data_IF_657211594006
#
_entry.id   IF_657211594006
#
_cell.length_a   1.000
_cell.length_b   1.000
_cell.length_c   1.000
_cell.angle_alpha   90.00
_cell.angle_beta   90.00
_cell.angle_gamma   90.00
#
_symmetry.space_group_name_H-M   'P 1'
#
loop_
_entity.id
_entity.type
_entity.pdbx_description
1 polymer ?
#
# COMPACT_ATOMS: atom_id res chain seq x y z
N UNK A 1 -18.39 17.75 5.94
CA UNK A 1 -17.98 16.42 5.48
C UNK A 1 -17.45 16.53 4.07
N UNK A 2 -17.54 17.64 2.98
CA UNK A 2 -17.08 17.72 1.62
C UNK A 2 -15.52 18.31 1.97
N UNK A 3 -15.51 18.89 2.70
CA UNK A 3 -13.62 19.54 3.33
C UNK A 3 -12.60 18.06 3.10
N UNK A 4 -13.86 16.95 4.37
CA UNK A 4 -12.58 15.36 4.92
C UNK A 4 -12.61 15.17 3.16
N UNK A 5 -13.92 14.64 2.60
CA UNK A 5 -13.86 14.11 1.63
C UNK A 5 -12.38 14.15 0.03
N UNK A 6 -11.86 15.68 0.22
CA UNK A 6 -10.87 16.01 -0.56
C UNK A 6 -10.05 16.35 -0.06
N UNK A 7 -9.52 16.86 1.38
CA UNK A 7 -8.69 16.21 1.90
C UNK A 7 -8.22 14.38 1.94
N UNK A 8 -8.88 13.97 2.27
CA UNK A 8 -8.35 12.59 2.05
C UNK A 8 -8.19 11.85 0.26
N UNK A 9 -8.95 12.46 -0.46
CA UNK A 9 -8.31 12.36 -1.54
C UNK A 9 -7.37 13.09 -1.92
N UNK A 10 -7.29 14.02 -1.47
CA UNK A 10 -5.34 14.98 -2.00
C UNK A 10 -4.26 13.80 -1.20
N UNK A 11 -4.64 13.84 0.10
CA UNK A 11 -3.44 12.47 1.16
C UNK A 11 -3.16 11.36 0.33
N UNK A 12 -4.34 10.65 -0.24
CA UNK A 12 -3.61 9.77 -0.69
C UNK A 12 -3.38 9.47 -2.19
N UNK A 13 -3.71 10.90 -3.10
CA UNK A 13 -3.00 10.92 -4.38
C UNK A 13 -1.47 11.38 -4.16
N UNK A 14 -1.21 12.40 -3.09
CA UNK A 14 0.20 12.34 -2.70
C UNK A 14 1.29 11.05 -2.04
N UNK A 15 0.33 10.23 -1.23
CA UNK A 15 1.06 9.39 -1.01
C UNK A 15 1.09 7.80 -2.10
N UNK A 16 0.20 7.80 -2.92
CA UNK A 16 0.61 7.27 -4.20
C UNK A 16 1.91 7.69 -5.53
N UNK A 17 1.86 9.42 -4.95
CA UNK A 17 2.88 9.77 -5.77
C UNK A 17 4.26 9.39 -4.79
N UNK A 18 4.23 9.42 -3.39
CA UNK A 18 5.33 9.08 -2.64
C UNK A 18 5.90 7.83 -2.84
N UNK A 19 4.87 6.92 -2.93
CA UNK A 19 5.57 5.42 -2.80
C UNK A 19 5.86 5.17 -5.26
N UNK A 20 5.56 6.23 -5.89
CA UNK A 20 6.41 6.00 -7.10
C UNK A 20 7.60 6.36 -7.42
N UNK A 21 8.00 7.79 -5.88
CA UNK A 21 9.62 8.02 -5.92
C UNK A 21 10.71 7.04 -4.52
N UNK A 22 9.28 6.23 -3.78
CA UNK A 22 10.17 5.38 -2.69
C UNK A 22 10.48 4.13 -3.88
N UNK A 23 9.99 3.62 -4.65
CA UNK A 23 10.26 2.53 -5.84
C UNK A 23 11.55 2.91 -6.05
N UNK A 24 12.15 3.57 -6.21
CA UNK A 24 13.68 3.42 -7.06
C UNK A 24 14.89 4.11 -6.36
N UNK A 25 14.51 4.65 -5.20
CA UNK A 25 15.07 5.12 -3.91
C UNK A 25 15.75 3.45 -3.38
N UNK A 26 13.94 3.14 -3.02
CA UNK A 26 14.27 1.46 -2.33
C UNK A 26 15.26 0.54 -3.57
N UNK A 27 14.96 0.28 -4.62
CA UNK A 27 15.63 -0.23 -5.42
C UNK A 27 17.26 0.10 -5.75
N UNK A 28 17.64 1.53 -5.37
CA UNK A 28 18.57 1.53 -5.51
C UNK A 28 19.59 1.24 -4.06
N UNK A 29 18.58 1.44 -2.60
CA UNK A 29 19.39 0.76 -1.87
C UNK A 29 19.62 -0.44 -2.10
N UNK A 30 18.97 -1.25 -2.78
CA UNK A 30 18.86 -2.57 -2.80
C UNK A 30 20.26 -3.15 -3.86
N UNK A 31 20.34 -2.60 -4.58
CA UNK A 31 21.61 -2.57 -5.59
C UNK A 31 22.82 -2.67 -4.57
N UNK A 32 22.92 -1.57 -3.70
CA UNK A 32 24.04 -0.95 -2.87
C UNK A 32 24.27 -1.65 -1.95
N UNK A 33 23.29 -2.47 -1.19
CA UNK A 33 23.09 -3.55 0.12
C UNK A 33 23.66 -5.06 -0.82
N UNK A 34 23.43 -5.36 -1.98
CA UNK A 34 23.48 -6.51 -2.65
C UNK A 34 22.06 -7.31 -3.06
N UNK A 35 21.28 -6.85 -1.82
CA UNK A 35 20.12 -7.29 -1.56
C UNK A 35 18.75 -6.95 -1.39
N UNK A 36 17.88 -7.15 -1.99
CA UNK A 36 16.11 -6.82 -2.26
C UNK A 36 15.55 -6.75 -0.69
N UNK A 37 15.47 -7.63 0.19
CA UNK A 37 15.50 -8.15 1.38
C UNK A 37 15.32 -7.30 2.01
N UNK A 38 17.09 -6.86 2.34
CA UNK A 38 17.47 -6.09 3.23
C UNK A 38 17.18 -4.59 3.05
N UNK A 39 16.96 -4.60 2.10
CA UNK A 39 16.46 -3.41 1.47
C UNK A 39 15.28 -2.81 2.05
N UNK A 40 14.31 -4.16 1.77
CA UNK A 40 12.90 -3.78 1.79
C UNK A 40 13.02 -3.31 3.49
N UNK A 41 13.37 -4.43 4.40
CA UNK A 41 13.69 -4.09 5.41
C UNK A 41 14.05 -2.80 6.87
N UNK A 42 14.99 -2.53 6.04
CA UNK A 42 15.70 -0.88 6.32
C UNK A 42 14.93 0.17 6.02
N UNK A 43 14.02 0.13 4.47
CA UNK A 43 13.07 0.94 4.20
C UNK A 43 11.49 0.99 5.00
N UNK A 44 11.32 -0.61 5.76
CA UNK A 44 10.05 -0.75 6.85
C UNK A 44 10.52 -0.38 8.27
N UNK A 45 11.62 -0.47 8.92
CA UNK A 45 12.34 -0.15 9.58
C UNK A 45 12.49 1.68 9.78
N UNK A 46 13.04 2.28 8.84
CA UNK A 46 12.83 3.56 8.76
C UNK A 46 11.63 4.36 8.98
N UNK A 47 10.77 3.90 8.18
CA UNK A 47 8.83 4.28 8.60
C UNK A 47 8.49 3.42 9.47
N UNK A 48 9.10 2.64 10.29
CA UNK A 48 8.18 2.53 11.73
C UNK A 48 8.99 3.32 12.82
N UNK A 49 10.02 3.27 13.01
CA UNK A 49 11.12 4.51 13.51
C UNK A 49 10.55 5.93 13.44
N UNK A 50 9.78 5.89 12.41
CA UNK A 50 9.46 7.68 12.14
C UNK A 50 8.19 7.49 12.78
N UNK A 51 7.37 6.60 12.41
CA UNK A 51 5.41 6.46 13.24
C UNK A 51 5.95 6.56 14.32
N UNK A 52 6.98 5.64 14.95
CA UNK A 52 7.03 5.55 16.65
C UNK A 52 7.61 6.76 17.25
N UNK A 53 8.23 7.47 16.44
CA UNK A 53 8.71 9.18 16.79
C UNK A 53 7.66 9.81 17.29
N UNK A 54 6.70 10.13 15.70
CA UNK A 54 5.25 10.72 15.90
C UNK A 54 4.41 10.47 16.88
N UNK A 55 4.02 8.78 17.46
CA UNK A 55 3.22 8.62 17.89
C UNK A 55 3.67 8.55 19.80
N UNK A 56 4.92 8.72 20.06
CA UNK A 56 5.66 9.11 21.28
C UNK A 56 5.36 10.50 21.27
N UNK A 57 5.88 11.17 20.33
CA UNK A 57 5.74 13.24 20.60
C UNK A 57 3.90 13.31 20.81
N UNK A 58 3.28 12.98 20.53
CA UNK A 58 1.96 13.21 20.68
C UNK A 58 1.73 12.11 22.02
N UNK A 59 2.05 11.64 22.55
CA UNK A 59 1.76 10.81 23.64
C UNK A 59 0.76 9.83 23.43
N UNK A 60 0.65 9.24 22.26
CA UNK A 60 -0.66 8.34 21.82
C UNK A 60 -0.37 6.59 22.16
N UNK A 61 0.79 6.80 22.59
CA UNK A 61 0.95 5.19 22.69
C UNK A 61 0.20 4.15 23.08
N UNK A 62 -0.79 3.11 23.03
CA UNK A 62 -1.55 2.00 23.73
C UNK A 62 -0.89 1.41 24.43
N UNK A 63 -1.81 0.96 25.91
CA UNK A 63 -1.20 0.31 26.78
C UNK A 63 -0.52 -1.10 26.19
N UNK A 64 0.17 -2.03 26.93
CA UNK A 64 0.19 -3.03 26.60
C UNK A 64 -1.20 -4.38 26.45
N UNK A 65 -1.87 -3.78 27.64
CA UNK A 65 -3.19 -4.97 27.86
C UNK A 65 -3.88 -4.19 26.94
N UNK A 66 -4.38 -2.63 25.81
CA UNK A 66 -4.74 -2.69 24.90
C UNK A 66 -4.15 -3.82 23.31
N UNK A 67 -2.93 -3.55 23.68
CA UNK A 67 -2.30 -4.23 22.49
C UNK A 67 -2.42 -5.93 22.34
N UNK A 68 -2.52 -6.44 23.49
CA UNK A 68 -3.20 -7.97 24.04
C UNK A 68 -4.37 -8.41 23.35
N UNK A 69 -5.55 -7.36 23.98
CA UNK A 69 -6.65 -7.60 23.12
C UNK A 69 -7.11 -7.53 21.81
N UNK A 70 -5.96 -7.19 21.00
CA UNK A 70 -6.04 -6.77 19.89
C UNK A 70 -6.60 -7.98 18.51
N UNK A 71 -7.24 -8.49 17.69
CA UNK A 71 -7.38 -9.47 16.84
C UNK A 71 -5.85 -10.11 16.60
N UNK A 72 -5.78 -11.09 16.45
CA UNK A 72 -4.22 -11.91 15.96
C UNK A 72 -3.42 -11.43 14.20
N UNK A 73 -5.17 -11.44 13.62
CA UNK A 73 -5.36 -11.10 12.17
C UNK A 73 -4.81 -9.61 12.07
N UNK A 74 -4.74 -8.55 13.21
CA UNK A 74 -4.93 -7.39 12.69
C UNK A 74 -2.86 -6.98 12.77
N UNK A 75 -2.24 -8.15 13.40
CA UNK A 75 -0.64 -7.85 13.29
C UNK A 75 -0.70 -8.54 12.26
N UNK A 76 -1.04 -9.00 11.18
CA UNK A 76 -0.51 -9.72 9.70
C UNK A 76 -0.46 -8.19 9.18
N UNK A 77 -0.84 -7.27 8.95
CA UNK A 77 -0.99 -6.21 8.47
C UNK A 77 0.85 -5.77 7.62
N UNK A 78 1.81 -5.68 8.81
CA UNK A 78 2.90 -5.66 8.21
C UNK A 78 3.68 -6.94 7.72
N UNK A 79 3.13 -7.94 7.06
CA UNK A 79 3.59 -9.21 6.56
C UNK A 79 2.98 -8.52 4.90
N UNK A 80 1.88 -8.41 5.24
CA UNK A 80 1.68 -7.74 3.60
C UNK A 80 2.10 -6.11 2.68
N UNK A 81 2.44 -5.42 3.77
CA UNK A 81 3.31 -4.54 3.51
C UNK A 81 4.76 -4.89 3.23
N UNK A 82 5.46 -5.38 3.83
CA UNK A 82 6.36 -5.92 3.75
C UNK A 82 6.53 -6.65 1.89
N UNK A 83 5.91 -7.22 2.43
CA UNK A 83 5.68 -8.48 0.94
C UNK A 83 5.34 -7.30 -0.26
N UNK A 84 4.64 -6.40 -0.88
CA UNK A 84 4.38 -5.12 -1.22
C UNK A 84 5.64 -4.49 -1.84
N UNK A 85 6.24 -4.41 -0.75
CA UNK A 85 7.78 -3.53 -1.09
C UNK A 85 8.81 -4.29 -1.51
N UNK A 86 8.84 -5.18 -0.83
CA UNK A 86 9.93 -6.09 -1.91
C UNK A 86 9.56 -6.38 -3.25
N UNK A 87 8.50 -7.16 -3.33
CA UNK A 87 7.34 -7.47 -5.10
C UNK A 87 7.91 -5.87 -5.76
N UNK A 88 7.68 -4.70 -5.76
CA UNK A 88 7.96 -3.19 -6.12
C UNK A 88 9.68 -3.47 -6.38
N UNK A 89 10.19 -3.32 -5.77
CA UNK A 89 11.63 -3.12 -5.06
C UNK A 89 12.25 -4.34 -6.51
N UNK A 90 11.74 -5.74 -6.60
CA UNK A 90 12.26 -6.42 -7.69
C UNK A 90 11.44 -6.26 -9.20
N UNK A 91 10.59 -5.68 -8.69
CA UNK A 91 9.41 -5.32 -10.35
C UNK A 91 10.19 -4.10 -10.95
N UNK A 92 10.58 -3.42 -9.77
CA UNK A 92 10.51 -2.17 -10.81
C UNK A 92 11.79 -1.66 -11.76
N UNK A 93 12.86 -2.59 -11.66
CA UNK A 93 14.08 -2.75 -12.78
C UNK A 93 13.39 -3.68 -13.69
N UNK A 94 12.45 -4.54 -13.98
CA UNK A 94 12.30 -5.48 -15.06
C UNK A 94 11.03 -4.82 -15.81
N UNK A 95 10.23 -4.22 -15.39
CA UNK A 95 8.94 -3.61 -15.72
C UNK A 95 8.99 -2.11 -15.84
N UNK A 96 9.74 -1.29 -14.97
CA UNK A 96 9.37 0.11 -15.21
C UNK A 96 8.63 0.44 -14.16
N UNK A 97 8.40 1.77 -13.44
CA UNK A 97 7.74 2.17 -13.09
C UNK A 97 6.00 2.20 -13.33
N UNK A 98 6.09 2.70 -14.45
CA UNK A 98 4.17 2.98 -14.74
C UNK A 98 3.87 1.75 -14.83
N UNK A 99 4.21 0.83 -15.48
CA UNK A 99 3.90 -0.70 -15.64
C UNK A 99 3.71 -1.51 -14.08
N UNK A 100 4.72 -1.50 -13.48
CA UNK A 100 4.72 -1.68 -12.21
C UNK A 100 3.63 -1.80 -11.29
N UNK A 101 3.46 -0.25 -11.44
CA UNK A 101 2.32 0.51 -10.34
C UNK A 101 0.73 -0.21 -10.90
N UNK A 102 0.55 0.04 -11.85
CA UNK A 102 -0.15 -0.36 -13.00
C UNK A 102 -1.20 -1.63 -12.70
N UNK A 103 -0.06 -2.80 -12.49
CA UNK A 103 -0.50 -3.82 -12.38
C UNK A 103 -0.39 -4.22 -10.85
N UNK A 104 -0.10 -3.52 -10.14
CA UNK A 104 -0.02 -3.11 -8.59
C UNK A 104 -1.76 -2.48 -8.34
N UNK A 105 -2.12 -1.36 -8.47
CA UNK A 105 -3.47 -1.28 -8.40
C UNK A 105 -4.99 -1.72 -9.50
N UNK A 106 -4.54 -2.58 -10.18
CA UNK A 106 -5.14 -3.15 -10.80
C UNK A 106 -5.57 -4.41 -9.66
N UNK A 107 -4.21 -5.26 -8.84
CA UNK A 107 -4.88 -6.14 -8.05
C UNK A 107 -5.43 -5.83 -6.90
N UNK A 108 -4.95 -4.61 -6.33
CA UNK A 108 -5.66 -3.80 -5.23
C UNK A 108 -7.18 -3.65 -5.48
N UNK A 109 -7.83 -3.36 -6.64
CA UNK A 109 -8.93 -2.84 -6.77
C UNK A 109 -9.76 -4.13 -7.34
N UNK A 110 -8.58 -5.73 -7.86
CA UNK A 110 -9.73 -6.97 -7.97
C UNK A 110 -9.77 -7.26 -6.36
N UNK A 111 -9.10 -6.96 -5.13
CA UNK A 111 -8.98 -7.67 -4.31
C UNK A 111 -10.08 -6.82 -3.31
N UNK A 112 -9.91 -5.41 -3.56
CA UNK A 112 -10.78 -4.45 -3.00
C UNK A 112 -12.12 -4.88 -2.97
N UNK A 113 -12.67 -5.12 -4.38
CA UNK A 113 -14.16 -5.59 -5.10
C UNK A 113 -14.40 -6.90 -4.09
N UNK A 114 -13.88 -7.94 -4.06
CA UNK A 114 -13.86 -8.88 -3.12
C UNK A 114 -13.90 -8.59 -1.29
N UNK A 115 -13.02 -7.43 -1.09
CA UNK A 115 -13.30 -7.00 0.31
C UNK A 115 -14.74 -6.55 0.73
N UNK A 116 -14.86 -5.76 -0.39
CA UNK A 116 -16.23 -5.23 0.03
C UNK A 116 -17.40 -5.86 -0.42
N UNK A 117 -17.75 -6.82 -1.07
CA UNK A 117 -18.52 -7.31 -1.00
C UNK A 117 -18.93 -8.69 0.04
N UNK A 118 -17.67 -8.86 0.48
CA UNK A 118 -17.96 -9.55 2.17
C UNK A 118 -17.97 -9.23 3.15
N UNK A 119 -17.92 -7.79 2.92
CA UNK A 119 -17.58 -7.20 4.22
C UNK A 119 -16.44 -7.68 5.14
N UNK A 120 -15.34 -8.23 4.62
CA UNK A 120 -14.21 -8.88 5.23
C UNK A 120 -13.60 -7.48 6.07
N UNK A 121 -12.91 -8.30 7.40
CA UNK A 121 -11.95 -7.39 8.47
C UNK A 121 -13.13 -5.86 9.14
N UNK A 122 -14.43 -6.30 8.92
CA UNK A 122 -15.50 -5.45 9.25
C UNK A 122 -16.12 -4.12 8.55
N UNK A 123 -15.34 -4.27 7.62
CA UNK A 123 -15.87 -3.10 6.70
C UNK A 123 -17.22 -3.20 6.34
N UNK A 124 -17.81 -2.26 6.22
CA UNK A 124 -19.31 -2.20 5.46
C UNK A 124 -19.48 -2.77 4.29
N UNK A 125 -20.08 -3.88 3.93
CA UNK A 125 -20.65 -4.37 2.64
C UNK A 125 -21.30 -3.60 1.76
N UNK A 126 -20.21 -3.20 0.70
CA UNK A 126 -20.97 -2.59 -0.74
C UNK A 126 -20.98 -3.28 -1.78
N UNK A 127 -22.13 -3.03 -2.27
CA UNK A 127 -22.41 -3.87 -3.36
C UNK A 127 -21.66 -3.68 -4.95
N UNK A 128 -21.28 -4.87 -5.85
CA UNK A 128 -20.95 -4.62 -7.01
C UNK A 128 -21.76 -4.41 -8.06
N UNK A 129 -21.03 -3.08 -8.00
CA UNK A 129 -21.73 -2.22 -9.13
C UNK A 129 -21.42 -1.89 -10.43
N UNK A 130 -22.47 -1.89 -11.66
CA UNK A 130 -21.46 -1.70 -12.75
C UNK A 130 -20.49 -0.64 -13.16
N UNK A 131 -20.52 0.72 -12.54
CA UNK A 131 -19.46 1.48 -12.28
C UNK A 131 -18.36 1.26 -11.93
N UNK A 132 -18.17 0.32 -10.58
CA UNK A 132 -17.08 0.11 -9.71
C UNK A 132 -16.74 -1.53 -10.47
N UNK A 133 -17.45 -2.35 -11.58
CA UNK A 133 -16.60 -2.95 -12.71
C UNK A 133 -15.80 -2.15 -13.48
N UNK A 134 -16.45 -1.27 -14.10
CA UNK A 134 -16.17 -0.41 -15.03
C UNK A 134 -14.26 0.37 -14.79
N UNK A 135 -14.70 0.63 -13.22
CA UNK A 135 -13.43 1.52 -12.73
C UNK A 135 -12.27 0.60 -13.18
N UNK A 136 -12.34 -0.93 -12.58
CA UNK A 136 -10.82 -2.20 -13.00
C UNK A 136 -10.71 -2.23 -14.30
N UNK A 137 -11.97 -2.38 -15.04
CA UNK A 137 -11.98 -2.37 -16.73
C UNK A 137 -10.77 -1.36 -16.96
N UNK A 138 -11.16 0.27 -16.70
CA UNK A 138 -10.25 0.84 -17.26
C UNK A 138 -9.37 0.96 -16.90
N UNK A 139 -8.70 0.63 -15.60
CA UNK A 139 -7.23 0.33 -14.49
C UNK A 139 -6.63 -0.76 -15.74
N UNK A 140 -7.47 -1.62 -16.06
CA UNK A 140 -6.88 -2.69 -16.83
C UNK A 140 -6.66 -2.48 -18.00
N UNK A 141 -7.18 -1.68 -18.82
CA UNK A 141 -6.71 -1.63 -20.24
C UNK A 141 -5.98 -0.19 -19.66
N UNK A 142 -5.78 0.51 -18.86
CA UNK A 142 -4.26 1.41 -18.50
C UNK A 142 -3.31 0.73 -18.53
N UNK A 143 -2.78 -0.59 -18.13
CA UNK A 143 -2.31 -1.68 -17.10
C UNK A 143 -1.86 -2.26 -19.09
N UNK A 144 -2.68 -2.58 -20.09
CA UNK A 144 -2.29 -3.22 -21.24
C UNK A 144 -1.57 -2.33 -22.22
N UNK A 145 -1.71 -0.85 -21.96
CA UNK A 145 -1.20 0.53 -22.39
C UNK A 145 0.17 0.83 -22.31
N UNK A 146 0.12 0.44 -21.23
CA UNK A 146 1.19 1.26 -20.03
C UNK A 146 2.76 0.54 -20.36
N UNK A 147 2.61 -0.92 -21.04
CA UNK A 147 3.82 -1.55 -20.96
C UNK A 147 4.45 -1.21 -22.66
N UNK A 148 3.70 0.08 -23.31
CA UNK A 148 4.51 0.38 -24.85
C UNK A 148 4.79 1.37 -24.58
#
# INVERSE_FOLDING_TARGET
>A
MAATFWTALALVGIGGMALAVQAPINAALGRSVGDGVIAAMISFGTGFLLLLALAASRGVLPSLATLKAVPWWCWTGGIFGAFYVWAVLWSVPKLGVVTTFAVLILGQLLAALFLDANGAFGLPIKEITIPRVGAVALVSAGLVISRF
#
